data_IF_388368504207
#
_entry.id   IF_388368504207
#
_cell.length_a   1.000
_cell.length_b   1.000
_cell.length_c   1.000
_cell.angle_alpha   90.00
_cell.angle_beta   90.00
_cell.angle_gamma   90.00
#
_symmetry.space_group_name_H-M   'P 1'
#
loop_
_entity.id
_entity.type
_entity.pdbx_description
1 polymer ?
#
# COMPACT_ATOMS: atom_id res chain seq x y z
N UNK A 1 19.61 -14.10 13.70
CA UNK A 1 19.17 -13.00 13.80
C UNK A 1 18.31 -12.81 12.35
N UNK A 2 16.90 -12.66 12.85
CA UNK A 2 15.62 -12.22 11.93
C UNK A 2 16.12 -10.60 11.59
N UNK A 3 16.00 -10.73 10.29
CA UNK A 3 16.37 -9.22 9.41
C UNK A 3 15.29 -8.17 9.94
N UNK A 4 15.03 -7.03 10.38
CA UNK A 4 13.97 -6.30 10.73
C UNK A 4 14.06 -5.43 9.29
N UNK A 5 13.00 -5.63 8.92
CA UNK A 5 12.24 -4.66 7.89
C UNK A 5 11.92 -3.32 8.25
N UNK A 6 10.88 -3.27 8.75
CA UNK A 6 10.17 -1.90 9.42
C UNK A 6 10.73 -1.76 11.18
N UNK A 7 11.07 -0.88 11.47
CA UNK A 7 11.05 -0.43 13.27
C UNK A 7 10.67 1.13 13.90
N UNK A 8 9.56 1.12 14.09
CA UNK A 8 8.98 2.07 14.43
C UNK A 8 9.02 2.80 15.92
N UNK A 9 9.45 3.49 16.84
CA UNK A 9 10.20 3.54 17.75
C UNK A 9 9.13 5.10 18.68
N UNK A 10 8.67 5.21 19.45
CA UNK A 10 8.07 5.90 20.09
C UNK A 10 7.17 6.98 19.25
N UNK A 11 6.16 6.59 17.89
CA UNK A 11 5.69 7.16 16.78
C UNK A 11 4.69 8.19 17.75
N UNK A 12 5.16 9.50 17.63
CA UNK A 12 3.77 10.42 17.65
C UNK A 12 3.57 10.74 16.42
N UNK A 13 2.16 11.49 16.17
CA UNK A 13 1.64 12.50 14.84
C UNK A 13 0.78 13.16 15.87
N UNK A 14 0.55 14.58 15.44
CA UNK A 14 0.34 15.88 15.65
C UNK A 14 -0.29 16.59 14.69
N UNK A 15 -1.42 16.58 14.01
CA UNK A 15 -2.00 17.79 13.62
C UNK A 15 -2.40 19.54 13.65
N UNK A 16 -2.16 20.01 13.00
CA UNK A 16 -2.19 21.43 13.56
C UNK A 16 -3.49 21.64 12.74
N UNK A 17 -4.14 23.03 12.96
CA UNK A 17 -5.17 23.33 12.12
C UNK A 17 -6.24 24.49 12.80
N UNK A 18 -6.19 25.49 12.04
CA UNK A 18 -6.86 26.52 12.60
C UNK A 18 -6.42 27.09 14.02
N UNK A 19 -5.31 26.88 14.18
CA UNK A 19 -4.78 27.10 15.94
C UNK A 19 -4.53 26.03 16.95
N UNK A 20 -5.49 24.91 16.41
CA UNK A 20 -5.64 23.58 17.25
C UNK A 20 -4.51 23.20 16.87
N UNK A 21 -4.19 22.19 17.90
CA UNK A 21 -3.59 20.32 17.88
C UNK A 21 -3.86 19.29 18.23
N UNK A 22 -4.29 18.15 17.33
CA UNK A 22 -4.71 17.05 17.31
C UNK A 22 -4.00 16.23 17.44
N UNK A 23 -3.70 15.26 18.61
CA UNK A 23 -2.76 14.52 18.94
C UNK A 23 -3.54 12.85 18.35
N UNK A 24 -3.02 12.36 16.90
CA UNK A 24 -3.51 11.66 16.33
C UNK A 24 -2.96 10.57 16.58
N UNK A 25 -1.87 10.01 17.00
CA UNK A 25 -0.57 9.74 17.42
C UNK A 25 -0.11 9.56 19.26
N UNK A 26 -0.11 8.81 19.61
CA UNK A 26 0.53 9.40 21.19
C UNK A 26 1.93 8.24 21.72
N UNK A 27 2.51 7.73 21.17
CA UNK A 27 4.05 7.31 21.15
C UNK A 27 3.50 5.83 21.06
N UNK A 28 3.58 4.75 20.08
CA UNK A 28 3.54 3.61 19.77
C UNK A 28 4.75 2.78 19.11
N UNK A 29 5.28 2.03 19.36
CA UNK A 29 6.72 0.92 19.11
C UNK A 29 6.19 0.07 18.78
N UNK A 30 6.35 -0.52 17.05
CA UNK A 30 6.28 -2.30 16.71
C UNK A 30 7.25 -2.24 15.59
N UNK A 31 7.31 -3.42 14.94
CA UNK A 31 8.08 -3.65 14.05
C UNK A 31 7.64 -4.80 13.08
N UNK A 32 8.36 -5.11 12.15
CA UNK A 32 7.95 -5.83 11.20
C UNK A 32 9.43 -6.26 10.53
N UNK A 33 9.34 -8.16 11.37
CA UNK A 33 10.19 -8.64 10.30
C UNK A 33 10.25 -9.07 9.08
N UNK A 34 11.37 -9.45 8.41
CA UNK A 34 10.95 -10.21 7.19
C UNK A 34 10.41 -11.14 6.89
N UNK A 35 9.83 -11.20 6.14
CA UNK A 35 8.56 -12.27 5.83
C UNK A 35 7.81 -12.24 6.87
N UNK A 36 7.59 -11.58 7.80
CA UNK A 36 6.42 -11.20 9.02
C UNK A 36 5.13 -10.71 8.34
N UNK A 37 4.12 -11.06 9.21
CA UNK A 37 2.97 -9.77 8.89
C UNK A 37 2.88 -9.36 10.49
N UNK A 38 2.38 -8.02 10.65
CA UNK A 38 1.90 -7.42 11.69
C UNK A 38 0.48 -7.39 11.30
N UNK A 39 -0.46 -7.38 12.23
CA UNK A 39 -1.68 -6.66 12.20
C UNK A 39 -1.75 -5.28 13.44
N UNK A 40 -2.00 -4.17 12.54
CA UNK A 40 -2.50 -2.98 13.83
C UNK A 40 -3.75 -3.06 13.96
N UNK A 41 -4.64 -3.50 14.92
CA UNK A 41 -6.10 -3.59 15.46
C UNK A 41 -6.48 -2.44 16.17
N UNK A 42 -7.72 -1.99 16.03
CA UNK A 42 -8.50 -0.92 16.94
C UNK A 42 -9.63 -0.29 16.13
N UNK A 43 -10.50 1.03 16.92
CA UNK A 43 -11.70 1.29 16.80
C UNK A 43 -11.18 2.30 15.37
N UNK A 44 -12.31 2.55 14.69
CA UNK A 44 -12.26 3.55 13.74
C UNK A 44 -11.75 5.06 14.15
N UNK A 45 -11.10 5.61 13.53
CA UNK A 45 -10.35 6.87 14.42
C UNK A 45 -9.07 7.15 15.28
N UNK A 46 -8.51 5.34 15.72
CA UNK A 46 -7.70 5.11 16.80
C UNK A 46 -6.21 5.88 16.19
N UNK A 47 -5.93 6.00 14.89
CA UNK A 47 -5.03 6.37 14.46
C UNK A 47 -3.95 5.65 13.80
N UNK A 48 -4.55 4.44 13.43
CA UNK A 48 -4.32 3.48 12.22
C UNK A 48 -3.65 3.84 11.25
N UNK A 49 -4.32 4.03 10.17
CA UNK A 49 -4.15 4.38 8.86
C UNK A 49 -2.89 5.78 9.41
N UNK A 50 -3.34 6.62 10.03
CA UNK A 50 -2.61 7.95 10.11
C UNK A 50 -1.01 7.09 10.73
N UNK A 51 -0.47 6.08 11.58
CA UNK A 51 0.45 5.26 12.18
C UNK A 51 0.70 4.72 10.76
N UNK A 52 0.41 4.04 9.87
CA UNK A 52 1.22 3.38 8.71
C UNK A 52 1.61 4.43 7.21
N UNK A 53 0.88 5.46 6.98
CA UNK A 53 0.68 7.09 5.95
C UNK A 53 2.58 7.48 6.74
N UNK A 54 2.51 7.71 8.11
CA UNK A 54 3.83 7.99 9.09
C UNK A 54 5.03 7.08 8.68
N UNK A 55 4.83 6.11 8.12
CA UNK A 55 5.97 4.86 7.80
C UNK A 55 6.66 5.09 6.22
N UNK A 56 6.00 6.04 5.59
CA UNK A 56 6.52 6.21 4.13
C UNK A 56 6.21 7.75 4.07
N UNK A 57 6.05 8.63 5.47
CA UNK A 57 6.03 10.10 5.31
C UNK A 57 4.99 10.58 4.49
N UNK A 58 3.95 10.01 4.29
CA UNK A 58 2.76 10.36 3.36
C UNK A 58 1.48 10.90 3.44
N UNK A 59 1.79 11.57 4.95
CA UNK A 59 0.83 12.65 5.61
C UNK A 59 1.29 13.92 4.92
N UNK A 60 -0.13 14.78 5.24
CA UNK A 60 0.25 16.43 4.47
C UNK A 60 0.84 17.00 5.50
N UNK A 61 1.09 18.43 5.23
CA UNK A 61 2.03 19.56 5.46
C UNK A 61 1.53 19.60 6.90
N UNK A 62 0.12 19.48 7.33
CA UNK A 62 -0.34 19.89 8.53
C UNK A 62 0.09 18.69 9.73
N UNK A 63 0.90 17.71 9.23
CA UNK A 63 0.99 16.69 10.67
C UNK A 63 2.68 17.25 10.72
N UNK A 64 3.26 16.79 12.10
CA UNK A 64 4.29 16.87 13.04
C UNK A 64 4.28 15.34 13.04
N UNK A 65 5.39 14.51 12.41
CA UNK A 65 5.79 13.02 12.92
C UNK A 65 6.89 13.55 13.91
N UNK A 66 6.62 12.44 15.22
CA UNK A 66 8.15 12.27 15.82
C UNK A 66 8.07 10.75 15.89
N UNK A 67 9.44 10.59 17.00
CA UNK A 67 9.81 9.76 17.20
C UNK A 67 10.75 8.56 15.96
N UNK A 68 10.92 7.62 16.12
CA UNK A 68 11.76 7.10 15.25
C UNK A 68 11.13 6.58 13.80
N UNK A 69 11.87 6.24 12.84
CA UNK A 69 10.90 5.04 11.79
C UNK A 69 12.30 4.75 11.20
N UNK A 70 12.24 3.60 11.32
CA UNK A 70 13.89 3.04 10.32
C UNK A 70 12.71 2.30 9.12
N UNK A 71 13.13 1.75 7.69
CA UNK A 71 13.25 1.04 6.44
C UNK A 71 14.61 0.40 6.57
N UNK A 72 14.78 -0.92 6.81
CA UNK A 72 15.86 -1.78 6.50
C UNK A 72 17.19 -1.01 6.78
N UNK A 73 17.07 -0.33 8.35
CA UNK A 73 18.15 0.54 9.30
C UNK A 73 18.52 1.74 8.45
N UNK A 74 17.53 2.31 6.95
CA UNK A 74 17.57 3.88 7.05
C UNK A 74 16.03 4.32 7.90
N UNK A 75 16.22 5.87 8.34
CA UNK A 75 15.73 6.55 8.92
C UNK A 75 14.93 7.19 7.83
N UNK A 76 13.45 7.39 8.03
CA UNK A 76 12.46 8.01 7.31
C UNK A 76 12.25 9.06 7.73
N UNK A 77 12.35 9.37 8.60
CA UNK A 77 11.33 10.62 9.56
C UNK A 77 12.50 11.90 9.42
N UNK A 78 11.76 12.58 8.30
CA UNK A 78 12.91 13.57 8.10
C UNK A 78 13.82 13.51 6.85
N UNK A 79 13.07 12.29 6.43
CA UNK A 79 14.30 12.13 5.01
C UNK A 79 14.16 13.08 3.58
N UNK A 80 14.79 12.82 2.95
CA UNK A 80 14.72 13.89 1.72
C UNK A 80 13.36 13.65 0.90
N UNK A 81 12.63 14.05 0.02
CA UNK A 81 11.75 13.58 -0.43
C UNK A 81 12.46 12.47 -1.93
N UNK A 82 13.26 13.09 -2.42
CA UNK A 82 13.97 12.05 -3.26
C UNK A 82 14.29 10.67 -2.41
N UNK A 83 15.20 10.65 -1.42
CA UNK A 83 15.07 9.47 -0.85
C UNK A 83 13.99 8.60 -0.38
N UNK A 84 12.53 9.29 -0.09
CA UNK A 84 11.34 8.91 0.35
C UNK A 84 10.85 7.81 -1.04
N UNK A 85 10.82 9.05 -2.22
CA UNK A 85 10.44 8.60 -3.47
C UNK A 85 11.17 6.89 -4.15
N UNK A 86 12.51 7.25 -3.68
CA UNK A 86 12.93 5.78 -4.07
C UNK A 86 12.08 4.37 -3.32
N UNK A 87 11.52 4.62 -1.99
CA UNK A 87 10.83 3.58 -1.42
C UNK A 87 9.85 3.55 -1.71
N UNK A 88 8.22 4.38 -1.68
CA UNK A 88 7.27 4.48 -1.76
C UNK A 88 7.05 4.05 -3.06
N UNK A 89 6.11 3.07 -3.15
CA UNK A 89 5.97 2.58 -4.40
C UNK A 89 6.64 1.17 -4.78
N UNK A 90 7.94 1.23 -4.79
CA UNK A 90 9.01 0.48 -4.81
C UNK A 90 9.16 -0.50 -4.00
N UNK A 91 10.31 -0.19 -2.86
CA UNK A 91 10.28 -1.38 -1.76
C UNK A 91 9.02 -1.36 -0.96
N UNK A 92 8.52 -0.19 -0.64
CA UNK A 92 7.06 -0.29 0.32
C UNK A 92 6.28 0.16 -0.53
N UNK A 93 4.87 -0.54 -0.13
CA UNK A 93 3.51 -0.26 -1.40
C UNK A 93 2.66 -0.02 -0.63
N UNK A 94 1.47 0.34 -1.06
CA UNK A 94 -0.03 0.36 -0.26
C UNK A 94 -1.02 -0.04 -0.84
N UNK A 95 -1.55 -0.07 -0.26
CA UNK A 95 -3.02 -0.67 -0.87
C UNK A 95 -4.23 0.35 0.15
N UNK A 96 -4.46 1.21 -0.10
CA UNK A 96 -5.30 2.38 0.68
C UNK A 96 -7.11 1.41 0.80
N UNK A 97 -7.53 1.93 1.97
CA UNK A 97 -8.99 1.79 2.43
C UNK A 97 -10.13 1.78 1.47
N UNK A 98 -10.52 2.74 0.32
CA UNK A 98 -11.36 2.73 -0.68
C UNK A 98 -10.71 2.59 -2.20
N UNK A 99 -10.89 1.54 -2.80
CA UNK A 99 -10.72 1.58 -4.17
C UNK A 99 -11.04 2.31 -5.05
N UNK A 100 -12.43 2.92 -4.85
CA UNK A 100 -12.95 4.00 -5.42
C UNK A 100 -12.42 5.08 -5.80
N UNK A 101 -11.46 5.57 -4.93
CA UNK A 101 -10.68 6.96 -4.49
C UNK A 101 -9.58 6.70 -5.17
N UNK A 102 -9.03 5.30 -4.43
CA UNK A 102 -7.41 5.29 -5.16
C UNK A 102 -7.18 4.72 -6.59
N UNK A 103 -8.28 4.74 -7.51
CA UNK A 103 -8.10 4.37 -8.64
C UNK A 103 -8.78 5.61 -9.13
N UNK A 104 -7.87 6.33 -10.37
CA UNK A 104 -8.43 7.42 -11.23
C UNK A 104 -9.49 6.95 -12.25
N UNK A 105 -10.57 7.38 -12.05
CA UNK A 105 -11.65 7.39 -12.74
C UNK A 105 -11.92 7.45 -13.88
N UNK A 106 -11.06 8.80 -14.50
CA UNK A 106 -10.63 8.82 -16.21
C UNK A 106 -9.71 8.17 -17.14
N UNK A 107 -8.53 7.51 -15.86
CA UNK A 107 -7.72 6.67 -16.80
C UNK A 107 -8.21 4.44 -16.82
N UNK A 108 -8.15 4.39 -17.97
CA UNK A 108 -8.19 3.09 -18.23
C UNK A 108 -6.87 2.28 -17.33
N UNK A 109 -7.28 0.89 -17.17
CA UNK A 109 -6.67 -0.09 -16.16
C UNK A 109 -5.43 0.41 -16.85
N UNK A 110 -5.12 -0.15 -17.66
CA UNK A 110 -4.02 -0.13 -18.51
C UNK A 110 -3.19 0.92 -18.37
N UNK A 111 -3.48 1.95 -18.56
CA UNK A 111 -3.32 3.59 -18.14
C UNK A 111 -2.11 3.63 -16.77
N UNK A 112 -2.93 3.43 -15.63
CA UNK A 112 -2.57 3.46 -14.35
C UNK A 112 -1.57 2.46 -13.99
N UNK A 113 -1.55 0.81 -14.39
CA UNK A 113 -0.42 0.25 -14.36
C UNK A 113 0.66 0.25 -14.87
N UNK A 114 0.57 0.84 -16.18
CA UNK A 114 1.59 1.51 -16.91
C UNK A 114 2.91 2.55 -16.10
N UNK A 115 1.93 3.91 -15.73
CA UNK A 115 2.39 4.79 -15.03
C UNK A 115 3.31 4.18 -14.05
N UNK A 116 2.90 3.31 -12.88
CA UNK A 116 3.88 2.66 -12.00
C UNK A 116 4.80 2.07 -12.87
N UNK A 117 4.81 1.25 -13.76
CA UNK A 117 5.76 0.00 -14.16
C UNK A 117 6.87 0.84 -14.78
N UNK A 118 6.75 1.89 -15.61
CA UNK A 118 7.07 2.73 -16.46
C UNK A 118 8.05 3.56 -15.69
N UNK A 119 7.93 4.18 -14.44
CA UNK A 119 8.12 5.13 -13.27
C UNK A 119 9.42 4.55 -12.78
N UNK A 120 9.47 2.78 -12.44
CA UNK A 120 10.03 2.56 -11.27
C UNK A 120 10.97 1.24 -12.50
N UNK A 121 10.37 0.61 -12.91
CA UNK A 121 11.05 -0.42 -13.64
C UNK A 121 11.55 0.08 -14.98
N UNK A 122 11.67 1.27 -15.50
CA UNK A 122 12.19 1.43 -16.73
C UNK A 122 11.73 0.75 -18.09
N UNK A 123 10.68 -0.32 -17.77
CA UNK A 123 9.56 -0.81 -19.15
C UNK A 123 9.16 0.18 -19.84
N UNK A 124 9.26 0.06 -21.37
CA UNK A 124 8.60 0.57 -22.02
C UNK A 124 7.44 -0.25 -23.46
N UNK A 125 6.85 0.36 -24.01
CA UNK A 125 5.92 -0.56 -25.08
C UNK A 125 5.40 -1.47 -24.77
N UNK A 126 5.77 -3.02 -25.78
CA UNK A 126 4.86 -3.94 -25.18
C UNK A 126 5.58 -4.94 -24.14
N UNK A 127 6.61 -4.65 -23.72
CA UNK A 127 7.07 -5.52 -22.35
C UNK A 127 6.18 -4.78 -20.97
N UNK A 128 6.02 -3.25 -20.96
CA UNK A 128 5.09 -2.90 -19.80
C UNK A 128 3.61 -3.90 -20.39
N UNK A 129 3.33 -4.05 -21.42
CA UNK A 129 1.96 -4.76 -21.55
C UNK A 129 1.75 -5.84 -21.45
N UNK A 130 2.92 -6.69 -21.40
CA UNK A 130 2.85 -8.43 -20.97
C UNK A 130 2.93 -8.08 -19.35
N UNK A 131 3.93 -7.14 -18.72
CA UNK A 131 4.01 -7.41 -17.13
C UNK A 131 2.64 -6.86 -17.01
N UNK A 132 1.62 -6.16 -17.06
CA UNK A 132 0.41 -5.37 -16.63
C UNK A 132 -0.49 -6.96 -16.81
N UNK A 133 -0.37 -7.40 -17.77
CA UNK A 133 -0.92 -9.40 -18.31
C UNK A 133 -0.77 -9.93 -17.16
N UNK A 134 0.27 -10.21 -16.67
CA UNK A 134 0.94 -11.24 -15.85
C UNK A 134 0.54 -10.81 -14.50
N UNK A 135 0.48 -9.34 -14.13
CA UNK A 135 -0.03 -8.90 -12.53
C UNK A 135 -1.33 -8.80 -12.09
N UNK A 136 -2.41 -8.66 -13.58
CA UNK A 136 -3.71 -9.13 -13.66
C UNK A 136 -4.22 -10.42 -13.35
N UNK A 137 -3.48 -11.37 -14.07
CA UNK A 137 -3.30 -13.08 -14.14
C UNK A 137 -3.18 -12.91 -12.76
N UNK A 138 -2.07 -12.57 -11.77
CA UNK A 138 -1.55 -13.00 -10.89
C UNK A 138 -2.48 -12.65 -9.53
N UNK A 139 -3.56 -11.38 -9.73
CA UNK A 139 -4.59 -11.27 -8.79
C UNK A 139 -5.90 -11.26 -9.51
N UNK A 140 -5.72 -12.77 -9.99
CA UNK A 140 -7.10 -13.32 -10.74
C UNK A 140 -7.94 -13.02 -11.32
N UNK A 141 -7.75 -11.61 -12.20
CA UNK A 141 -8.46 -11.02 -13.43
C UNK A 141 -8.45 -12.19 -14.05
N UNK A 142 -9.97 -12.41 -14.77
CA UNK A 142 -9.98 -13.29 -15.74
C UNK A 142 -10.01 -12.79 -16.92
N UNK A 143 -9.56 -13.27 -18.29
CA UNK A 143 -9.11 -12.56 -19.66
C UNK A 143 -8.28 -11.12 -19.41
N UNK A 144 -7.20 -11.47 -18.74
CA UNK A 144 -7.06 -9.63 -18.13
C UNK A 144 -6.46 -8.40 -20.07
N UNK A 145 -5.94 -9.65 -20.87
CA UNK A 145 -6.46 -8.55 -22.43
C UNK A 145 -7.24 -7.75 -22.60
N UNK A 146 -8.35 -8.34 -22.16
CA UNK A 146 -9.78 -7.73 -22.46
C UNK A 146 -10.21 -6.05 -21.40
N UNK A 147 -9.61 -6.38 -20.21
CA UNK A 147 -9.32 -5.08 -19.86
C UNK A 147 -8.76 -4.29 -19.42
N UNK A 148 -7.54 -4.43 -20.21
CA UNK A 148 -6.96 -3.16 -20.13
C UNK A 148 -7.33 -2.27 -20.63
N UNK A 149 -8.38 -1.96 -21.56
CA UNK A 149 -8.76 -0.68 -22.00
C UNK A 149 -10.38 -0.32 -21.00
N UNK A 150 -10.44 -1.22 -20.25
CA UNK A 150 -11.57 -0.66 -19.19
C UNK A 150 -11.34 0.64 -18.35
N UNK A 151 -12.27 0.99 -17.71
CA UNK A 151 -12.46 2.27 -16.64
C UNK A 151 -12.47 1.56 -15.24
N UNK A 152 -12.30 2.23 -14.29
CA UNK A 152 -12.88 1.74 -12.50
C UNK A 152 -14.21 1.72 -12.88
N UNK A 153 -14.99 2.12 -13.05
CA UNK A 153 -16.32 2.40 -12.74
C UNK A 153 -17.13 1.11 -13.99
N UNK A 154 -16.38 0.45 -14.42
CA UNK A 154 -16.54 -0.66 -15.61
C UNK A 154 -16.52 -2.09 -14.81
N UNK A 155 -15.88 -2.24 -13.63
CA UNK A 155 -15.38 -3.13 -13.01
C UNK A 155 -16.16 -2.96 -11.54
N UNK A 156 -16.21 -4.63 -11.50
CA UNK A 156 -17.03 -4.85 -9.87
C UNK A 156 -16.12 -4.29 -8.80
N UNK A 157 -16.62 -4.13 -7.22
CA UNK A 157 -15.54 -3.68 -6.49
C UNK A 157 -14.76 -4.40 -6.40
N UNK A 158 -15.05 -6.14 -6.08
CA UNK A 158 -13.54 -7.32 -6.53
C UNK A 158 -12.65 -7.10 -6.96
N UNK A 159 -13.27 -6.76 -8.30
CA UNK A 159 -12.64 -6.22 -9.51
C UNK A 159 -11.51 -4.98 -9.21
N UNK A 160 -12.14 -4.10 -9.01
CA UNK A 160 -11.10 -2.18 -8.28
C UNK A 160 -10.02 -2.98 -7.23
N UNK A 161 -10.91 -3.90 -6.11
CA UNK A 161 -9.17 -4.34 -5.60
C UNK A 161 -8.45 -5.17 -5.72
N UNK A 162 -8.96 -6.42 -6.94
CA UNK A 162 -7.66 -6.63 -7.33
C UNK A 162 -6.95 -6.07 -7.89
N UNK A 163 -7.33 -5.36 -8.94
CA UNK A 163 -6.85 -4.01 -10.03
C UNK A 163 -5.91 -3.15 -8.60
N UNK A 164 -6.18 -2.58 -7.86
CA UNK A 164 -5.76 -1.82 -6.89
C UNK A 164 -4.33 -2.81 -6.16
N UNK A 165 -4.46 -4.01 -6.54
CA UNK A 165 -3.56 -5.21 -5.51
C UNK A 165 -2.35 -5.55 -6.43
N UNK A 166 -2.54 -5.32 -7.11
CA UNK A 166 -1.66 -5.48 -9.01
C UNK A 166 -0.87 -4.52 -9.15
N UNK A 167 -1.70 -3.06 -8.58
CA UNK A 167 -0.56 -1.82 -8.76
C UNK A 167 0.35 -1.71 -7.71
N UNK A 168 -0.31 -2.18 -6.31
CA UNK A 168 0.55 -1.80 -5.25
C UNK A 168 1.68 -3.00 -5.47
N UNK A 169 1.95 -4.62 -6.14
CA UNK A 169 2.53 -5.46 -6.37
C UNK A 169 3.53 -5.13 -7.95
N UNK A 170 3.09 -3.76 -8.38
CA UNK A 170 3.94 -3.69 -9.51
C UNK A 170 5.41 -3.72 -9.90
N UNK A 171 5.80 -3.35 -9.14
CA UNK A 171 7.08 -3.37 -8.69
C UNK A 171 7.91 -4.04 -7.85
N UNK A 172 7.16 -5.36 -7.39
CA UNK A 172 7.61 -6.57 -6.44
C UNK A 172 8.14 -5.60 -5.14
N UNK A 173 7.24 -5.10 -4.43
CA UNK A 173 8.01 -4.46 -3.25
C UNK A 173 8.15 -5.86 -2.16
N UNK A 174 9.10 -5.34 -1.49
CA UNK A 174 9.71 -5.75 -0.39
C UNK A 174 8.40 -6.02 1.22
N UNK A 175 7.88 -4.85 1.03
CA UNK A 175 7.10 -5.05 2.12
C UNK A 175 5.89 -4.24 1.50
N UNK A 176 4.33 -5.06 2.23
CA UNK A 176 2.97 -3.70 1.64
C UNK A 176 2.62 -3.68 2.94
N UNK A 177 2.14 -2.76 2.70
CA UNK A 177 0.93 -1.94 4.04
C UNK A 177 -0.34 -2.14 2.84
N UNK A 178 -1.50 -2.51 4.08
CA UNK A 178 -2.56 -3.09 3.32
C UNK A 178 -3.74 -2.41 5.00
N UNK A 179 -4.34 -1.28 4.23
CA UNK A 179 -5.02 -0.41 4.86
C UNK A 179 -6.56 -1.06 4.76
N UNK A 180 -6.82 -1.61 5.99
CA UNK A 180 -8.48 -2.18 5.34
C UNK A 180 -8.59 -2.73 4.21
N UNK A 181 -8.06 -3.20 3.86
CA UNK A 181 -8.00 -4.04 2.45
C UNK A 181 -9.44 -4.35 1.36
N UNK A 182 -10.28 -4.78 2.61
CA UNK A 182 -11.22 -5.73 2.46
C UNK A 182 -12.67 -4.75 3.13
N UNK A 183 -12.47 -3.43 3.24
CA UNK A 183 -13.80 -2.20 3.66
C UNK A 183 -14.62 -2.24 2.56
N UNK A 184 -15.99 -2.51 2.53
CA UNK A 184 -17.03 -1.93 1.66
C UNK A 184 -16.94 -3.13 0.61
N UNK A 185 -16.59 -4.32 0.84
CA UNK A 185 -16.69 -5.90 0.59
C UNK A 185 -18.08 -6.36 0.66
N UNK A 186 -18.37 -7.26 -0.24
CA UNK A 186 -19.05 -8.65 0.43
C UNK A 186 -17.77 -9.92 1.42
N UNK A 187 -18.74 -10.54 2.53
CA UNK A 187 -18.50 -11.67 3.04
C UNK A 187 -16.76 -12.71 2.49
N UNK A 188 -17.71 -12.67 1.05
CA UNK A 188 -17.69 -13.30 0.05
C UNK A 188 -16.23 -12.91 -0.41
N UNK A 189 -16.49 -12.22 -1.07
CA UNK A 189 -15.13 -11.14 -1.75
C UNK A 189 -14.04 -11.18 -0.52
N UNK A 190 -14.43 -11.14 0.29
CA UNK A 190 -13.64 -10.29 1.42
C UNK A 190 -11.88 -11.79 1.90
N UNK A 191 -13.43 -12.76 2.07
CA UNK A 191 -12.39 -13.85 2.39
C UNK A 191 -10.95 -14.09 1.13
N UNK A 192 -11.82 -13.93 -0.34
CA UNK A 192 -11.20 -14.06 -1.40
C UNK A 192 -9.64 -13.00 -1.59
N UNK A 193 -10.13 -11.75 -1.37
CA UNK A 193 -9.40 -10.89 -1.21
C UNK A 193 -7.85 -11.43 -0.05
N UNK A 194 -8.39 -11.52 1.54
CA UNK A 194 -7.84 -11.97 1.96
C UNK A 194 -6.82 -13.67 1.84
N UNK A 195 -7.18 -13.94 1.22
CA UNK A 195 -6.38 -15.67 0.68
C UNK A 195 -5.48 -15.02 -0.80
N UNK A 196 -6.27 -14.08 -1.35
CA UNK A 196 -4.95 -13.60 -2.51
C UNK A 196 -4.02 -13.08 -1.95
N UNK A 197 -4.25 -12.17 -1.03
CA UNK A 197 -3.41 -11.71 -0.15
C UNK A 197 -1.93 -12.37 0.66
N UNK A 198 -2.49 -13.37 1.20
CA UNK A 198 -1.94 -14.65 1.88
C UNK A 198 -0.65 -15.47 1.15
N UNK A 199 -1.67 -15.65 -0.34
CA UNK A 199 -1.09 -16.44 -1.35
C UNK A 199 0.35 -15.56 -1.85
N UNK A 200 0.17 -14.32 -2.33
CA UNK A 200 0.84 -13.17 -2.56
C UNK A 200 1.76 -13.05 -1.91
N UNK A 201 1.84 -12.71 -0.42
CA UNK A 201 2.85 -12.47 0.71
C UNK A 201 3.94 -13.95 0.48
N UNK A 202 3.47 -15.09 0.65
CA UNK A 202 4.37 -16.41 0.22
C UNK A 202 4.73 -16.26 -0.96
N UNK A 203 4.41 -16.54 -1.85
CA UNK A 203 4.93 -16.31 -3.06
C UNK A 203 6.06 -15.40 -3.49
N UNK A 204 5.96 -14.03 -3.25
CA UNK A 204 6.80 -13.27 -3.25
C UNK A 204 7.87 -12.95 -1.93
N UNK A 205 7.90 -13.53 -1.26
CA UNK A 205 8.76 -13.38 0.25
C UNK A 205 8.56 -12.11 0.65
N UNK A 206 7.40 -11.35 0.68
CA UNK A 206 7.15 -10.34 1.32
C UNK A 206 6.62 -9.88 2.71
N UNK A 207 6.98 -9.14 3.65
CA UNK A 207 6.85 -8.43 4.82
C UNK A 207 5.59 -7.86 4.72
N UNK A 208 4.60 -8.09 5.30
CA UNK A 208 2.87 -6.93 5.43
C UNK A 208 2.66 -6.32 6.59
N UNK A 209 2.19 -5.15 6.73
CA UNK A 209 1.34 -4.37 7.60
C UNK A 209 0.11 -4.28 7.72
N UNK A 210 -0.75 -5.15 7.86
CA UNK A 210 -2.14 -5.13 7.82
C UNK A 210 -2.88 -4.35 8.89
N UNK A 211 -3.49 -3.52 8.62
CA UNK A 211 -4.46 -2.84 9.43
C UNK A 211 -6.12 -3.08 9.47
N UNK A 212 -6.95 -3.18 10.46
CA UNK A 212 -7.85 -3.88 10.76
C UNK A 212 -9.01 -3.73 11.46
N UNK A 213 -10.12 -3.31 12.12
CA UNK A 213 -11.04 -3.41 12.33
C UNK A 213 -11.12 -4.33 13.95
#
# INVERSE_FOLDING_TARGET
MIARVLDVQNLTVDFRQDGETTHAVRGISFHVDKGETVAIVGESGSGKSVSALSTVQLLGDSATVGGSITYNGTQMVGASEKDLQRVRGNNISFIFQEPMTSLNPLHTIEKQLRESIELHQGLRGDAVRVRIIDLLEQVGIHEPATRLGAYPHQLSGGQRQRVMIAMALANGPEMLIADEPTTALDVTIQAQILDLLADLKRDLDMSMLFITH
#
